data_IF_324753650350
#
_entry.id   IF_324753650350
#
_cell.length_a   1.000
_cell.length_b   1.000
_cell.length_c   1.000
_cell.angle_alpha   90.00
_cell.angle_beta   90.00
_cell.angle_gamma   90.00
#
_symmetry.space_group_name_H-M   'P 1'
#
loop_
_entity.id
_entity.type
_entity.pdbx_description
1 polymer ?
#
# COMPACT_ATOMS: atom_id res chain seq x y z
N UNK A 1 7.40 8.01 14.70
CA UNK A 1 6.63 6.54 13.94
C UNK A 1 8.21 5.85 14.35
N UNK A 2 7.99 4.43 15.02
CA UNK A 2 8.77 3.72 14.65
C UNK A 2 7.97 2.22 14.37
N UNK A 3 9.01 1.50 13.92
CA UNK A 3 8.58 -0.25 13.90
C UNK A 3 9.32 -0.89 14.30
N UNK A 4 8.86 -1.76 15.11
CA UNK A 4 9.38 -3.02 15.70
C UNK A 4 10.53 -4.01 14.51
N UNK A 5 11.18 -4.94 15.36
CA UNK A 5 12.28 -5.70 14.75
C UNK A 5 11.62 -5.74 13.28
N UNK A 6 11.99 -5.85 12.48
CA UNK A 6 12.00 -6.27 11.01
C UNK A 6 12.07 -7.70 10.80
N UNK A 7 11.22 -8.60 10.66
CA UNK A 7 10.93 -10.03 10.78
C UNK A 7 11.72 -10.65 9.75
N UNK A 8 12.41 -11.61 9.51
CA UNK A 8 13.41 -12.27 8.70
C UNK A 8 12.67 -13.73 8.74
N UNK A 9 12.36 -14.76 7.54
CA UNK A 9 12.26 -16.20 7.38
C UNK A 9 10.86 -16.49 7.44
N UNK A 10 10.16 -15.18 7.30
CA UNK A 10 8.43 -15.30 7.79
C UNK A 10 7.70 -15.76 6.80
N UNK A 11 6.84 -17.00 7.30
CA UNK A 11 6.30 -18.18 6.45
C UNK A 11 4.49 -17.35 6.11
N UNK A 12 4.66 -16.85 4.75
CA UNK A 12 3.44 -16.73 4.25
C UNK A 12 2.38 -17.36 4.41
N UNK A 13 0.86 -15.99 4.88
CA UNK A 13 -0.12 -17.18 5.50
C UNK A 13 -1.09 -17.86 4.20
N UNK A 14 -0.91 -17.16 3.20
CA UNK A 14 -1.64 -17.75 2.09
C UNK A 14 -1.09 -19.31 1.85
N UNK A 15 -2.02 -19.92 1.40
CA UNK A 15 -2.45 -21.47 1.59
C UNK A 15 -1.23 -21.69 0.24
N UNK A 16 -1.13 -21.14 -1.00
CA UNK A 16 -1.04 -21.26 -1.77
C UNK A 16 0.51 -21.13 -1.76
N UNK A 17 1.04 -20.06 -1.30
CA UNK A 17 2.63 -20.22 -0.53
C UNK A 17 3.12 -20.61 0.13
N UNK A 18 2.76 -21.79 0.70
CA UNK A 18 3.37 -22.47 1.71
C UNK A 18 4.74 -23.04 1.20
N UNK A 19 5.67 -22.86 2.69
CA UNK A 19 7.27 -22.83 2.10
C UNK A 19 7.99 -21.70 1.71
N UNK A 20 6.96 -20.48 1.23
CA UNK A 20 8.10 -19.39 1.31
C UNK A 20 8.86 -18.26 1.93
N UNK A 21 9.22 -17.96 1.49
CA UNK A 21 9.67 -16.57 2.94
C UNK A 21 9.93 -15.64 2.53
N UNK A 22 9.53 -14.62 3.47
CA UNK A 22 9.68 -13.34 3.44
C UNK A 22 10.85 -12.35 4.42
N UNK A 23 11.73 -11.56 4.06
CA UNK A 23 11.94 -10.71 4.95
C UNK A 23 12.13 -9.51 4.71
N UNK A 24 11.87 -8.81 5.85
CA UNK A 24 11.22 -7.61 6.06
C UNK A 24 12.50 -6.79 5.74
N UNK A 25 13.17 -5.93 5.09
CA UNK A 25 14.78 -5.42 4.89
C UNK A 25 14.62 -3.53 5.32
N UNK A 26 13.25 -3.02 5.18
CA UNK A 26 13.47 -1.47 5.44
C UNK A 26 11.92 -1.12 5.23
N UNK A 27 11.49 0.27 5.79
CA UNK A 27 10.23 0.70 5.77
C UNK A 27 10.57 2.48 5.11
N UNK A 28 9.50 2.77 4.82
CA UNK A 28 9.64 4.41 5.04
C UNK A 28 8.12 4.75 4.71
N UNK A 29 7.84 6.10 5.36
CA UNK A 29 6.47 6.85 5.52
C UNK A 29 6.74 7.62 4.10
N UNK A 30 5.12 7.33 3.54
CA UNK A 30 4.50 8.01 2.27
C UNK A 30 3.14 8.41 2.37
N UNK A 31 3.06 9.72 1.53
CA UNK A 31 1.74 10.09 1.85
C UNK A 31 1.92 11.14 2.92
N UNK A 32 2.94 11.64 3.37
CA UNK A 32 3.48 12.30 4.37
C UNK A 32 2.30 13.96 4.11
N UNK A 33 1.81 14.90 4.85
CA UNK A 33 1.46 16.28 4.83
C UNK A 33 2.51 17.13 4.67
N UNK A 34 2.27 17.61 3.84
CA UNK A 34 2.96 19.27 3.75
C UNK A 34 2.80 20.43 4.23
N UNK A 35 1.52 20.43 4.93
CA UNK A 35 1.00 21.64 5.99
C UNK A 35 0.40 21.15 6.66
N UNK A 36 0.74 22.27 7.56
CA UNK A 36 -0.14 21.78 9.35
C UNK A 36 -0.36 23.18 9.97
N UNK A 37 -1.53 23.32 10.39
CA UNK A 37 -1.46 24.46 11.71
C UNK A 37 -0.52 24.74 12.42
N UNK A 38 0.11 25.79 13.01
CA UNK A 38 0.89 25.82 14.26
C UNK A 38 0.28 25.70 15.50
N UNK A 39 -0.82 25.40 15.48
CA UNK A 39 -1.66 25.06 16.72
C UNK A 39 -2.72 24.18 16.62
N UNK A 40 -3.03 23.28 17.15
CA UNK A 40 -4.14 21.82 17.22
C UNK A 40 -5.23 22.33 17.12
N UNK A 41 -5.71 22.42 16.17
CA UNK A 41 -7.17 22.94 15.75
C UNK A 41 -8.08 21.97 15.98
N UNK A 42 -9.04 22.26 16.55
CA UNK A 42 -10.46 21.13 16.78
C UNK A 42 -11.77 21.69 16.38
N UNK A 43 -11.89 23.47 15.83
CA UNK A 43 -12.97 24.20 15.22
C UNK A 43 -13.47 23.47 14.07
N UNK A 44 -14.62 23.72 14.63
CA UNK A 44 -15.62 22.68 13.01
C UNK A 44 -16.00 21.02 12.86
N UNK A 45 -14.60 20.60 14.22
CA UNK A 45 -15.35 19.30 14.51
C UNK A 45 -16.70 18.91 14.92
N UNK A 46 -17.46 19.77 15.53
CA UNK A 46 -19.10 20.03 16.15
C UNK A 46 -20.02 20.00 14.85
N UNK A 47 -19.46 20.20 13.62
CA UNK A 47 -20.30 20.72 12.86
C UNK A 47 -21.43 19.83 12.09
N UNK A 48 -20.62 18.52 11.71
CA UNK A 48 -20.62 17.56 11.16
C UNK A 48 -20.86 16.60 12.01
N UNK A 49 -20.30 16.35 13.11
CA UNK A 49 -20.62 15.45 14.30
C UNK A 49 -20.70 16.15 15.92
N UNK A 50 -22.18 16.16 16.33
CA UNK A 50 -22.22 16.69 16.99
C UNK A 50 -22.47 16.60 18.21
N UNK A 51 -22.11 15.12 18.97
CA UNK A 51 -22.09 14.39 19.80
C UNK A 51 -20.17 13.83 20.12
N UNK A 52 -18.90 14.77 19.13
CA UNK A 52 -17.72 13.80 18.97
C UNK A 52 -17.34 14.30 20.79
N UNK A 53 -17.77 15.20 21.44
CA UNK A 53 -17.09 15.82 22.93
C UNK A 53 -18.19 14.62 23.70
N UNK A 54 -19.11 13.93 23.40
CA UNK A 54 -19.82 13.50 24.38
C UNK A 54 -19.22 12.39 25.15
N UNK A 55 -18.06 12.09 25.16
CA UNK A 55 -16.92 11.52 25.63
C UNK A 55 -18.15 10.07 26.28
N UNK A 56 -18.83 9.17 25.68
CA UNK A 56 -19.47 8.09 25.54
C UNK A 56 -18.99 7.00 25.74
N UNK A 57 -18.79 5.80 26.84
CA UNK A 57 -18.29 4.77 26.98
C UNK A 57 -18.90 3.97 26.92
N UNK A 58 -18.04 2.47 26.89
CA UNK A 58 -19.21 1.34 26.55
C UNK A 58 -18.66 0.53 25.54
N UNK A 59 -19.39 -0.58 24.94
CA UNK A 59 -19.10 -1.18 23.70
C UNK A 59 -18.85 -0.27 22.53
N UNK A 60 -18.07 0.01 21.42
CA UNK A 60 -17.86 0.19 20.41
C UNK A 60 -19.20 0.26 19.34
N UNK A 61 -19.19 1.21 18.52
CA UNK A 61 -18.90 2.57 18.59
C UNK A 61 -19.26 3.45 19.93
N UNK A 62 -18.23 4.43 20.01
CA UNK A 62 -18.30 5.72 21.71
C UNK A 62 -17.51 6.06 21.28
N UNK A 63 -17.87 7.59 21.96
CA UNK A 63 -17.39 8.79 21.42
C UNK A 63 -16.22 9.28 22.57
N UNK A 64 -16.00 8.12 23.78
CA UNK A 64 -14.82 8.36 24.61
C UNK A 64 -13.56 8.20 23.90
N UNK A 65 -13.09 7.90 22.86
CA UNK A 65 -11.83 7.97 21.74
C UNK A 65 -11.19 9.56 21.91
N UNK A 66 -12.24 10.13 21.44
CA UNK A 66 -12.06 11.42 20.97
C UNK A 66 -11.50 12.40 22.07
N UNK A 67 -11.78 12.62 23.45
CA UNK A 67 -11.23 12.99 24.65
C UNK A 67 -11.04 12.30 25.31
N UNK A 68 -9.82 12.46 26.56
CA UNK A 68 -9.71 11.77 27.31
C UNK A 68 -10.45 12.67 28.70
N UNK A 69 -11.54 12.77 29.54
CA UNK A 69 -12.15 13.64 30.35
C UNK A 69 -11.77 13.13 31.41
N UNK A 70 -10.90 11.81 31.88
CA UNK A 70 -10.58 11.34 33.28
C UNK A 70 -9.44 12.63 34.08
N UNK A 71 -9.40 13.32 33.43
CA UNK A 71 -8.12 14.68 33.66
C UNK A 71 -8.97 15.49 34.28
N UNK A 72 -9.25 16.00 35.22
CA UNK A 72 -10.05 17.18 35.62
C UNK A 72 -9.21 18.44 35.90
N UNK A 73 -8.19 18.48 35.12
CA UNK A 73 -7.41 19.82 35.12
C UNK A 73 -7.62 20.64 34.13
N UNK A 74 -7.81 19.46 32.60
CA UNK A 74 -7.71 19.46 31.28
C UNK A 74 -8.17 17.98 30.52
N UNK A 75 -9.17 18.40 29.94
CA UNK A 75 -9.08 17.22 28.94
C UNK A 75 -8.11 17.49 27.82
N UNK A 76 -7.87 16.09 27.37
CA UNK A 76 -7.23 15.64 26.47
C UNK A 76 -7.62 15.77 25.40
N UNK A 77 -7.61 16.32 24.31
CA UNK A 77 -8.51 15.57 22.73
C UNK A 77 -7.34 15.14 21.90
N UNK A 78 -7.98 13.83 20.92
CA UNK A 78 -7.39 13.21 20.59
C UNK A 78 -7.77 13.47 19.39
N UNK A 79 -8.24 14.11 18.78
CA UNK A 79 -8.52 14.41 17.17
C UNK A 79 -8.42 15.75 16.89
N UNK A 80 -8.11 16.07 15.46
CA UNK A 80 -7.61 17.42 15.08
C UNK A 80 -8.41 17.64 13.64
N UNK A 81 -8.71 19.07 13.36
CA UNK A 81 -8.46 19.45 11.95
C UNK A 81 -7.11 19.36 11.26
N UNK A 82 -7.15 19.18 10.33
CA UNK A 82 -5.48 19.31 9.66
C UNK A 82 -5.90 20.69 8.65
N UNK A 83 -4.93 21.10 7.46
CA UNK A 83 -5.52 22.15 6.65
C UNK A 83 -6.38 21.24 5.15
N UNK A 84 -6.13 20.30 5.19
CA UNK A 84 -6.63 19.45 4.21
C UNK A 84 -7.65 18.40 4.96
N UNK A 85 -8.50 18.61 5.58
CA UNK A 85 -9.57 17.75 6.62
C UNK A 85 -10.50 17.45 5.69
N UNK A 86 -11.16 18.24 4.98
CA UNK A 86 -12.10 18.00 4.20
C UNK A 86 -12.02 18.73 2.48
N UNK A 87 -10.44 18.29 1.81
CA UNK A 87 -10.36 18.73 0.55
C UNK A 87 -10.38 17.85 -0.27
N UNK A 88 -11.49 17.44 -1.15
CA UNK A 88 -11.30 16.58 -2.08
C UNK A 88 -10.18 16.57 -3.00
N UNK A 89 -9.57 15.27 -3.06
CA UNK A 89 -8.43 14.99 -3.55
C UNK A 89 -8.47 13.74 -4.35
N UNK A 90 -9.16 13.74 -5.67
CA UNK A 90 -9.80 12.94 -6.56
C UNK A 90 -8.83 12.31 -7.32
N UNK A 91 -7.46 12.85 -7.62
CA UNK A 91 -6.32 12.20 -8.75
C UNK A 91 -4.87 12.37 -8.23
N UNK A 92 -4.06 11.94 -8.98
CA UNK A 92 -2.41 11.89 -8.13
C UNK A 92 -2.15 13.13 -8.41
N UNK A 93 -2.33 13.98 -8.80
CA UNK A 93 -1.76 15.41 -9.08
C UNK A 93 -2.06 16.36 -7.73
N UNK A 94 -3.35 15.96 -7.55
CA UNK A 94 -4.19 17.14 -6.60
C UNK A 94 -3.12 16.01 -5.45
N UNK A 95 -3.11 15.31 -5.15
CA UNK A 95 -2.51 14.42 -4.12
C UNK A 95 -1.03 14.98 -3.78
N UNK A 96 -0.49 15.12 -4.91
CA UNK A 96 1.21 15.07 -5.11
C UNK A 96 1.39 16.75 -4.47
N UNK A 97 0.10 17.43 -4.76
CA UNK A 97 0.40 18.87 -4.31
C UNK A 97 0.16 19.38 -2.91
N UNK A 98 -0.51 18.46 -1.95
CA UNK A 98 -1.00 17.99 -0.34
C UNK A 98 -0.21 17.43 0.13
N UNK A 99 0.21 16.07 -0.45
CA UNK A 99 1.82 15.20 0.45
C UNK A 99 2.69 15.55 -0.78
N UNK A 100 3.78 14.92 0.45
CA UNK A 100 5.01 13.90 -0.15
C UNK A 100 4.12 12.59 -0.73
N UNK A 101 4.89 12.25 -1.56
CA UNK A 101 4.08 10.64 -2.32
C UNK A 101 5.81 9.96 -3.14
N UNK A 102 5.98 8.73 -2.76
CA UNK A 102 6.86 7.88 -2.88
C UNK A 102 6.86 7.75 -4.92
N UNK A 103 7.73 7.91 -5.46
CA UNK A 103 7.94 7.63 -6.78
C UNK A 103 7.95 5.81 -6.56
N UNK A 104 7.19 5.36 -7.97
CA UNK A 104 7.53 3.82 -8.06
C UNK A 104 9.10 3.33 -8.01
N UNK A 105 10.10 4.23 -8.18
CA UNK A 105 11.31 3.51 -7.70
C UNK A 105 12.18 4.10 -6.69
N UNK A 106 11.28 4.94 -5.92
CA UNK A 106 11.55 5.46 -4.66
C UNK A 106 12.77 4.24 -3.51
N UNK A 107 14.08 4.66 -2.99
CA UNK A 107 14.93 4.19 -2.42
C UNK A 107 13.56 3.73 -0.95
N UNK A 108 13.97 2.73 -0.36
CA UNK A 108 13.04 2.06 0.68
C UNK A 108 14.33 1.83 1.62
N UNK A 109 15.16 2.46 2.54
CA UNK A 109 16.36 2.42 3.43
C UNK A 109 15.71 2.40 4.81
N UNK A 110 14.69 2.53 5.51
CA UNK A 110 14.77 3.35 6.73
C UNK A 110 14.90 1.77 7.83
N UNK A 111 15.17 1.82 9.01
CA UNK A 111 15.65 0.63 9.89
C UNK A 111 14.05 0.72 11.02
N UNK A 112 14.79 -0.54 11.91
CA UNK A 112 13.84 -0.35 12.94
C UNK A 112 14.14 0.11 13.52
N UNK A 113 15.50 0.42 14.08
CA UNK A 113 16.34 1.69 14.93
C UNK A 113 16.05 3.19 14.81
N UNK A 114 15.53 3.43 13.41
CA UNK A 114 15.28 4.81 13.17
C UNK A 114 13.83 5.48 13.04
N UNK A 115 13.52 6.19 14.00
CA UNK A 115 12.16 6.83 13.74
C UNK A 115 12.21 7.71 12.66
N UNK A 116 10.99 7.66 11.94
CA UNK A 116 10.60 8.82 10.98
C UNK A 116 9.40 9.46 11.99
N UNK A 117 9.62 10.44 10.90
CA UNK A 117 8.22 11.80 11.53
C UNK A 117 7.07 12.66 10.38
N UNK A 118 6.45 12.58 10.33
CA UNK A 118 5.48 13.05 9.41
C UNK A 118 4.70 14.38 10.25
N UNK A 119 4.11 15.24 9.73
CA UNK A 119 3.46 16.63 10.09
C UNK A 119 1.79 15.71 10.14
N UNK A 120 0.94 15.89 11.25
CA UNK A 120 -0.52 15.49 11.80
C UNK A 120 -0.92 15.85 9.99
N UNK A 121 -1.83 14.65 10.34
CA UNK A 121 -2.64 14.04 8.73
C UNK A 121 -3.89 13.69 9.38
N UNK A 122 -4.99 14.85 9.04
CA UNK A 122 -6.57 13.90 9.67
C UNK A 122 -7.23 14.54 8.70
N UNK A 123 -8.47 13.58 8.75
CA UNK A 123 -9.46 14.10 7.66
C UNK A 123 -11.30 13.58 8.79
N UNK A 124 -11.97 14.12 7.14
CA UNK A 124 -13.02 14.10 7.72
C UNK A 124 -13.86 12.31 7.21
N UNK A 125 -14.76 11.83 7.41
CA UNK A 125 -14.83 10.09 7.61
C UNK A 125 -15.44 9.98 5.72
N UNK A 126 -15.62 11.15 5.02
CA UNK A 126 -15.56 10.96 3.53
C UNK A 126 -14.61 11.08 2.90
N UNK A 127 -13.26 11.62 3.58
CA UNK A 127 -11.97 11.69 2.93
C UNK A 127 -10.91 10.53 3.63
N UNK A 128 -11.10 9.73 4.07
CA UNK A 128 -10.84 8.73 4.61
C UNK A 128 -10.18 7.80 3.71
N UNK A 129 -9.46 8.31 2.34
CA UNK A 129 -9.10 7.68 0.96
C UNK A 129 -7.91 7.65 1.04
N UNK A 130 -7.41 6.76 0.01
CA UNK A 130 -5.34 6.25 -0.34
C UNK A 130 -4.85 7.01 -0.86
N UNK A 131 -5.16 7.99 -1.36
CA UNK A 131 -4.43 9.23 -1.85
C UNK A 131 -4.14 10.41 -0.87
N UNK A 132 -4.86 10.23 0.35
CA UNK A 132 -4.49 11.29 1.37
C UNK A 132 -4.26 10.89 2.67
N UNK A 133 -4.18 9.20 3.26
CA UNK A 133 -4.06 8.61 4.16
C UNK A 133 -2.18 8.72 4.23
N UNK A 134 -1.85 8.77 5.47
CA UNK A 134 -0.25 8.71 5.76
C UNK A 134 -0.33 6.76 5.61
N UNK A 135 0.96 6.53 4.97
CA UNK A 135 0.84 5.29 5.10
C UNK A 135 2.48 4.74 5.31
N UNK A 136 2.66 3.66 5.28
CA UNK A 136 3.94 2.74 5.37
C UNK A 136 4.11 2.02 4.30
N UNK A 137 5.14 2.05 3.82
CA UNK A 137 5.49 0.86 2.60
C UNK A 137 7.37 0.32 3.25
N UNK A 138 6.67 -0.83 2.97
CA UNK A 138 7.45 -2.08 3.38
C UNK A 138 8.30 -2.59 2.50
N UNK A 139 9.70 -2.73 2.25
CA UNK A 139 10.36 -3.17 1.53
C UNK A 139 10.56 -4.81 2.11
N UNK A 140 10.68 -5.60 1.29
CA UNK A 140 11.20 -6.94 1.68
C UNK A 140 11.55 -7.77 0.47
N UNK A 141 12.31 -9.19 0.76
CA UNK A 141 12.73 -9.81 -0.29
C UNK A 141 12.36 -11.06 -0.24
N UNK A 142 11.23 -11.07 -0.97
CA UNK A 142 10.55 -12.51 -1.31
C UNK A 142 11.18 -13.73 -1.70
N UNK A 143 11.23 -14.95 -1.34
CA UNK A 143 11.46 -16.22 -1.84
C UNK A 143 10.86 -16.95 -2.20
N UNK A 144 10.14 -17.14 -2.98
CA UNK A 144 9.09 -19.16 -3.42
C UNK A 144 10.28 -19.80 -2.83
N UNK A 145 9.63 -20.59 -2.84
CA UNK A 145 9.57 -22.10 -2.42
C UNK A 145 10.37 -22.45 -3.52
N UNK A 146 11.55 -23.56 -3.35
CA UNK A 146 12.41 -23.98 -4.17
C UNK A 146 13.36 -22.93 -5.30
N UNK A 147 13.18 -21.83 -4.83
CA UNK A 147 13.90 -20.52 -5.76
C UNK A 147 15.08 -20.25 -4.44
N UNK A 148 15.84 -19.38 -5.58
CA UNK A 148 17.19 -18.79 -4.59
C UNK A 148 16.95 -17.51 -4.18
N UNK A 149 17.58 -17.42 -2.81
CA UNK A 149 17.28 -15.93 -2.35
C UNK A 149 17.72 -15.13 -3.04
N UNK A 150 16.96 -13.80 -3.16
CA UNK A 150 17.78 -12.84 -3.88
C UNK A 150 17.71 -12.76 -5.15
N UNK A 151 17.34 -13.64 -5.80
CA UNK A 151 17.32 -14.22 -7.17
C UNK A 151 15.12 -13.46 -7.62
N UNK A 152 15.36 -12.42 -9.18
CA UNK A 152 14.36 -12.16 -9.67
C UNK A 152 13.42 -13.76 -9.64
N UNK A 153 12.15 -13.47 -9.46
CA UNK A 153 10.90 -14.31 -10.06
C UNK A 153 9.72 -13.55 -10.71
N UNK A 154 9.02 -13.88 -11.37
CA UNK A 154 7.66 -13.46 -11.50
C UNK A 154 6.04 -13.64 -11.91
N UNK A 155 5.45 -13.36 -12.02
CA UNK A 155 4.00 -13.77 -12.08
C UNK A 155 3.10 -13.00 -13.24
N UNK A 156 2.65 -13.99 -13.78
CA UNK A 156 2.01 -13.71 -14.83
C UNK A 156 -0.20 -13.51 -14.57
N UNK A 157 0.18 -12.12 -15.31
CA UNK A 157 -0.99 -11.58 -14.98
C UNK A 157 -1.98 -11.63 -13.12
N UNK A 158 -3.21 -12.84 -13.48
CA UNK A 158 -3.90 -12.44 -12.19
C UNK A 158 -3.52 -14.43 -11.76
N UNK A 159 -2.96 -15.10 -12.41
CA UNK A 159 -2.22 -16.24 -11.75
C UNK A 159 -1.27 -16.18 -10.17
N UNK A 160 -1.35 -17.26 -9.41
CA UNK A 160 -1.08 -17.06 -8.28
C UNK A 160 0.38 -18.07 -8.15
N UNK A 161 0.84 -18.52 -9.07
CA UNK A 161 1.80 -19.14 -9.48
C UNK A 161 2.92 -18.20 -9.76
N UNK A 162 4.14 -18.67 -9.48
CA UNK A 162 5.64 -18.07 -9.54
C UNK A 162 6.09 -18.25 -9.95
N UNK A 163 7.23 -18.00 -11.04
CA UNK A 163 8.22 -18.55 -12.05
C UNK A 163 9.06 -18.04 -12.17
N UNK A 164 10.30 -18.93 -12.51
CA UNK A 164 11.91 -18.92 -12.83
C UNK A 164 11.32 -18.05 -14.20
N UNK A 165 12.63 -17.19 -14.58
CA UNK A 165 12.78 -17.13 -15.51
C UNK A 165 12.43 -17.64 -16.98
N UNK A 166 13.09 -19.33 -16.98
CA UNK A 166 13.11 -19.76 -17.75
C UNK A 166 11.27 -20.98 -17.98
N UNK A 167 10.70 -20.64 -17.34
CA UNK A 167 9.23 -21.48 -17.19
C UNK A 167 8.78 -19.60 -17.33
N UNK A 168 8.66 -19.18 -17.17
CA UNK A 168 8.28 -17.74 -18.23
C UNK A 168 8.63 -17.51 -19.76
N UNK A 169 9.78 -17.71 -20.11
CA UNK A 169 10.07 -17.99 -20.95
C UNK A 169 9.33 -18.67 -21.97
N UNK A 170 9.31 -19.87 -21.30
CA UNK A 170 8.37 -21.07 -21.74
C UNK A 170 7.19 -21.51 -22.10
N UNK A 171 6.44 -20.53 -21.00
CA UNK A 171 5.28 -20.16 -21.08
C UNK A 171 4.90 -19.23 -22.45
N UNK A 172 5.60 -18.24 -22.31
CA UNK A 172 5.43 -16.68 -23.33
C UNK A 172 5.70 -17.60 -24.33
N UNK A 173 6.63 -18.60 -24.51
CA UNK A 173 6.83 -19.40 -25.91
C UNK A 173 5.30 -20.24 -26.83
N UNK A 174 5.17 -20.83 -25.66
CA UNK A 174 4.01 -21.91 -25.99
C UNK A 174 2.52 -20.61 -26.17
N UNK A 175 2.22 -19.91 -25.51
CA UNK A 175 0.84 -18.98 -25.85
C UNK A 175 1.31 -18.15 -27.11
N UNK A 176 2.91 -17.63 -27.95
CA UNK A 176 3.32 -16.89 -28.93
C UNK A 176 2.99 -18.53 -30.30
N UNK A 177 3.16 -19.60 -29.86
CA UNK A 177 3.59 -20.40 -31.09
C UNK A 177 1.76 -21.11 -31.15
N UNK A 178 0.82 -20.73 -29.99
CA UNK A 178 -0.41 -21.02 -30.48
C UNK A 178 -1.27 -20.09 -31.18
N UNK A 179 -1.07 -19.04 -31.10
CA UNK A 179 -1.48 -17.41 -31.64
C UNK A 179 -0.54 -17.02 -33.27
N UNK A 180 0.70 -17.54 -33.46
CA UNK A 180 1.02 -17.73 -34.25
C UNK A 180 1.10 -18.93 -35.57
N UNK A 181 0.52 -20.02 -35.03
CA UNK A 181 0.24 -21.01 -35.37
C UNK A 181 2.11 -21.91 -36.19
N UNK A 182 2.37 -21.69 -35.34
CA UNK A 182 4.27 -22.25 -35.68
C UNK A 182 4.64 -23.10 -34.29
N UNK A 183 5.75 -23.50 -34.64
CA UNK A 183 6.29 -24.37 -33.71
C UNK A 183 6.79 -23.28 -32.71
N UNK A 184 6.86 -23.97 -31.03
CA UNK A 184 7.28 -23.25 -30.42
C UNK A 184 9.31 -22.80 -30.19
N UNK A 185 9.26 -23.93 -30.87
CA UNK A 185 10.87 -24.33 -31.60
C UNK A 185 11.25 -23.09 -32.21
N UNK A 186 10.31 -22.27 -32.87
CA UNK A 186 10.70 -21.54 -33.31
C UNK A 186 10.44 -20.09 -33.19
N UNK A 187 9.80 -19.89 -32.00
CA UNK A 187 9.47 -18.66 -31.46
C UNK A 187 10.72 -18.37 -30.60
N UNK A 188 11.32 -16.94 -30.44
CA UNK A 188 12.35 -16.84 -29.82
C UNK A 188 12.03 -15.27 -28.88
N UNK A 189 12.20 -15.26 -27.46
CA UNK A 189 11.21 -14.52 -26.45
C UNK A 189 12.83 -13.44 -26.12
N UNK A 190 12.43 -12.42 -26.48
CA UNK A 190 13.85 -11.29 -25.93
C UNK A 190 13.19 -10.45 -24.71
N UNK A 191 13.43 -10.92 -23.39
CA UNK A 191 12.79 -10.39 -21.67
C UNK A 191 13.59 -8.50 -21.94
N UNK A 192 14.99 -8.88 -22.24
CA UNK A 192 16.14 -7.74 -22.08
C UNK A 192 16.16 -6.96 -23.37
N UNK A 193 14.25 -6.63 -23.66
CA UNK A 193 14.30 -5.73 -24.73
C UNK A 193 14.67 -4.19 -24.50
N UNK A 194 15.50 -3.30 -25.55
CA UNK A 194 15.67 -2.46 -25.02
C UNK A 194 14.67 -1.29 -24.99
N UNK A 195 13.57 -1.14 -25.66
CA UNK A 195 12.39 -0.90 -25.74
C UNK A 195 11.18 -1.30 -24.63
N UNK A 196 11.30 -2.53 -24.13
CA UNK A 196 10.52 -3.25 -23.36
C UNK A 196 10.97 -4.10 -22.19
N UNK A 197 12.50 -3.59 -21.04
CA UNK A 197 12.37 -4.84 -20.57
C UNK A 197 11.81 -5.09 -19.19
N UNK A 198 11.28 -6.64 -19.68
CA UNK A 198 10.58 -6.97 -18.50
C UNK A 198 11.55 -7.94 -17.71
N UNK A 199 12.76 -7.67 -17.12
CA UNK A 199 13.72 -8.60 -16.37
C UNK A 199 14.32 -6.50 -14.89
N UNK A 200 13.53 -5.67 -15.56
CA UNK A 200 13.40 -4.54 -14.84
C UNK A 200 12.43 -4.85 -13.39
N UNK A 201 12.05 -4.18 -12.27
CA UNK A 201 11.13 -4.19 -11.71
C UNK A 201 9.68 -3.31 -12.14
N UNK A 202 8.97 -3.98 -11.91
CA UNK A 202 7.45 -3.98 -12.31
C UNK A 202 6.48 -4.42 -12.76
N UNK A 203 5.43 -3.92 -13.28
CA UNK A 203 4.72 -4.71 -14.31
C UNK A 203 4.30 -4.10 -15.63
N UNK A 204 4.75 -5.12 -16.55
CA UNK A 204 4.83 -4.46 -18.31
C UNK A 204 3.75 -5.59 -18.71
N UNK A 205 3.34 -5.33 -19.71
CA UNK A 205 2.85 -6.10 -21.18
C UNK A 205 4.10 -6.44 -22.12
N UNK A 206 3.69 -7.82 -23.30
CA UNK A 206 4.62 -7.73 -24.43
C UNK A 206 4.46 -6.92 -24.86
N UNK A 207 5.45 -6.29 -25.82
CA UNK A 207 5.90 -5.66 -27.28
C UNK A 207 6.21 -6.31 -28.05
N UNK A 208 6.00 -5.37 -29.43
CA UNK A 208 6.78 -6.11 -30.31
C UNK A 208 7.82 -6.93 -30.40
N UNK A 209 8.59 -6.06 -29.60
CA UNK A 209 10.32 -6.27 -29.36
C UNK A 209 10.38 -7.40 -28.48
N UNK A 210 9.16 -8.07 -27.53
CA UNK A 210 9.76 -9.23 -26.88
C UNK A 210 9.16 -10.42 -27.64
N UNK A 211 8.66 -10.76 -28.76
CA UNK A 211 8.44 -11.72 -29.24
C UNK A 211 8.86 -12.05 -30.71
N UNK A 212 9.57 -12.64 -31.10
CA UNK A 212 10.04 -12.88 -32.24
C UNK A 212 9.83 -14.22 -32.85
N UNK A 213 9.87 -14.72 -34.15
CA UNK A 213 9.64 -15.70 -34.81
C UNK A 213 10.99 -16.51 -35.72
N UNK A 214 11.98 -16.79 -35.12
CA UNK A 214 13.28 -17.05 -35.62
C UNK A 214 13.37 -17.06 -37.17
N UNK A 215 14.42 -16.43 -37.84
CA UNK A 215 14.89 -16.56 -38.99
C UNK A 215 13.85 -15.74 -39.84
N UNK A 216 12.96 -14.70 -39.18
CA UNK A 216 12.23 -13.50 -40.10
C UNK A 216 12.58 -12.62 -39.55
N UNK A 217 12.30 -11.48 -40.87
CA UNK A 217 12.90 -10.64 -41.25
C UNK A 217 11.38 -9.29 -40.91
N UNK A 218 10.52 -10.16 -40.86
CA UNK A 218 9.14 -9.76 -40.15
C UNK A 218 8.93 -9.51 -38.68
N UNK A 219 8.21 -7.97 -38.24
CA UNK A 219 8.21 -8.48 -36.63
C UNK A 219 6.99 -9.18 -36.27
N UNK A 220 6.48 -9.39 -35.27
CA UNK A 220 5.39 -10.24 -34.73
C UNK A 220 4.34 -8.53 -34.98
N UNK A 221 3.65 -8.56 -35.55
CA UNK A 221 2.04 -7.83 -35.35
C UNK A 221 2.27 -7.55 -34.22
N UNK A 222 1.31 -6.04 -33.99
CA UNK A 222 0.75 -5.81 -32.78
C UNK A 222 -0.17 -6.51 -32.59
N UNK A 223 -1.20 -7.29 -33.22
CA UNK A 223 -2.31 -7.87 -33.07
C UNK A 223 -2.51 -8.78 -32.89
N UNK A 224 -1.07 -9.74 -33.32
CA UNK A 224 -0.98 -10.66 -32.44
C UNK A 224 -0.24 -11.16 -31.00
N UNK A 225 0.83 -9.54 -30.83
CA UNK A 225 1.17 -9.09 -29.52
C UNK A 225 0.37 -9.20 -28.44
N UNK A 226 -0.98 -8.54 -28.81
CA UNK A 226 -2.61 -8.32 -28.21
C UNK A 226 -3.16 -9.30 -28.00
N UNK A 227 -2.84 -10.41 -28.77
CA UNK A 227 -3.72 -11.63 -28.90
C UNK A 227 -2.75 -12.85 -27.62
N UNK A 228 -1.74 -12.65 -27.72
CA UNK A 228 -0.55 -13.22 -26.91
C UNK A 228 -1.04 -12.87 -25.77
N UNK A 229 -1.10 -11.53 -25.62
CA UNK A 229 -1.47 -10.66 -24.23
C UNK A 229 -2.57 -11.22 -23.45
N UNK A 230 -3.27 -11.41 -24.17
CA UNK A 230 -4.70 -11.70 -23.43
C UNK A 230 -4.96 -13.33 -23.08
N UNK A 231 -4.10 -13.83 -24.28
CA UNK A 231 -3.98 -15.29 -23.89
C UNK A 231 -3.18 -15.86 -22.90
N UNK A 232 -2.34 -14.91 -22.14
CA UNK A 232 -1.44 -14.91 -20.66
C UNK A 232 -2.34 -14.22 -19.96
N UNK A 233 -3.83 -13.72 -20.15
CA UNK A 233 -4.45 -13.01 -19.19
C UNK A 233 -4.08 -11.45 -18.85
N UNK A 234 -3.24 -10.78 -19.93
CA UNK A 234 -2.28 -9.73 -19.07
C UNK A 234 -3.41 -8.78 -19.92
N UNK A 235 -3.59 -7.07 -19.28
CA UNK A 235 -4.46 -6.49 -19.68
C UNK A 235 -4.06 -5.14 -19.43
N UNK A 236 -3.49 -4.00 -20.76
CA UNK A 236 -3.95 -2.68 -20.59
C UNK A 236 -4.26 -2.23 -19.26
N UNK A 237 -3.89 -0.75 -18.37
CA UNK A 237 -4.53 -0.22 -17.58
C UNK A 237 -5.62 0.61 -18.12
N UNK A 238 -6.59 0.63 -17.60
CA UNK A 238 -8.16 1.47 -17.43
C UNK A 238 -8.89 2.34 -16.60
N UNK A 239 -9.67 1.80 -16.04
CA UNK A 239 -10.24 2.31 -14.73
C UNK A 239 -9.06 1.40 -13.35
N UNK A 240 -8.96 0.14 -13.86
CA UNK A 240 -7.93 -0.20 -13.20
C UNK A 240 -6.22 -0.66 -13.39
N UNK A 241 -5.64 -0.44 -12.46
CA UNK A 241 -4.05 -0.88 -13.21
C UNK A 241 -4.18 -1.70 -14.00
N UNK A 242 -2.88 -1.71 -14.26
CA UNK A 242 -2.49 -2.59 -15.16
C UNK A 242 -2.33 -4.29 -14.62
N UNK A 243 -2.93 -5.39 -15.71
CA UNK A 243 -2.82 -6.83 -14.88
C UNK A 243 -1.59 -6.98 -16.08
N UNK A 244 0.09 -7.50 -15.87
CA UNK A 244 0.53 -7.55 -16.93
C UNK A 244 1.88 -8.73 -16.27
N UNK A 245 2.97 -9.02 -16.97
CA UNK A 245 3.76 -9.93 -16.23
C UNK A 245 4.31 -9.02 -14.85
N UNK A 246 4.36 -9.23 -13.92
CA UNK A 246 4.61 -8.46 -12.47
C UNK A 246 6.65 -9.36 -12.57
N UNK A 247 7.22 -8.45 -12.59
CA UNK A 247 8.58 -8.65 -12.11
C UNK A 247 9.93 -8.37 -11.03
N UNK A 248 9.74 -8.99 -9.64
CA UNK A 248 9.94 -8.81 -8.59
C UNK A 248 12.02 -9.03 -8.47
N UNK A 249 12.13 -7.89 -9.36
CA UNK A 249 13.85 -8.04 -9.53
C UNK A 249 14.32 -8.00 -8.28
N UNK A 250 15.28 -9.20 -8.07
CA UNK A 250 15.87 -9.62 -6.82
C UNK A 250 15.43 -10.18 -6.26
N UNK A 251 14.08 -10.53 -6.26
CA UNK A 251 12.88 -10.97 -5.44
C UNK A 251 12.54 -9.91 -4.35
N UNK A 252 12.74 -8.33 -4.60
CA UNK A 252 12.10 -7.24 -4.03
C UNK A 252 10.44 -7.08 -3.99
N UNK A 253 9.95 -6.86 -3.00
CA UNK A 253 8.30 -7.46 -2.73
C UNK A 253 8.33 -5.70 -1.98
N UNK A 254 7.16 -5.02 -2.16
CA UNK A 254 6.75 -4.32 -1.40
C UNK A 254 5.07 -4.41 -1.11
N UNK A 255 5.19 -3.70 0.11
CA UNK A 255 4.13 -3.78 1.03
C UNK A 255 3.55 -2.60 1.80
N UNK A 256 2.01 -1.88 2.05
CA UNK A 256 1.67 -1.08 2.81
C UNK A 256 1.17 -1.01 3.74
N UNK A 257 1.25 -0.83 4.71
CA UNK A 257 0.20 -0.61 5.67
C UNK A 257 -0.22 0.88 5.97
N UNK A 258 -1.45 0.86 6.50
CA UNK A 258 -2.61 2.51 6.78
C UNK A 258 -2.36 2.65 7.85
N UNK A 259 -1.96 3.85 8.85
CA UNK A 259 -1.94 4.24 10.23
C UNK A 259 -3.26 4.24 10.47
N UNK A 260 -3.72 3.06 11.56
CA UNK A 260 -4.74 3.51 12.01
C UNK A 260 -4.64 4.43 13.15
N UNK A 261 -5.55 5.24 13.75
CA UNK A 261 -5.52 5.97 14.72
C UNK A 261 -6.20 5.40 15.97
N UNK A 262 -7.69 5.34 15.60
CA UNK A 262 -7.96 4.59 16.64
C UNK A 262 -8.74 3.19 15.76
N UNK A 263 -8.12 2.09 16.64
CA UNK A 263 -8.15 0.86 16.61
C UNK A 263 -9.22 -0.11 15.68
N UNK A 264 -9.02 -1.05 15.78
CA UNK A 264 -10.34 -2.26 15.08
C UNK A 264 -11.43 -2.42 16.48
N UNK A 265 -10.88 -2.29 17.94
CA UNK A 265 -11.49 -1.93 18.67
C UNK A 265 -12.87 -1.10 18.83
N UNK A 266 -12.46 0.35 18.87
CA UNK A 266 -13.10 1.65 18.61
C UNK A 266 -13.75 1.76 17.24
N UNK A 267 -13.02 1.50 15.98
CA UNK A 267 -13.86 1.97 14.82
C UNK A 267 -14.13 0.44 14.20
N UNK A 268 -15.19 -0.64 14.59
CA UNK A 268 -14.99 -1.64 14.02
C UNK A 268 -15.43 -1.80 12.12
N UNK A 269 -14.97 -2.44 11.12
CA UNK A 269 -14.93 -2.72 10.05
C UNK A 269 -14.74 -3.85 9.78
N UNK A 270 -15.56 -4.76 8.99
CA UNK A 270 -14.75 -6.02 8.40
C UNK A 270 -15.17 -6.03 6.88
N UNK A 271 -13.96 -6.93 6.21
CA UNK A 271 -14.06 -7.13 5.19
C UNK A 271 -15.59 -7.32 4.72
N UNK A 272 -16.06 -6.98 3.52
CA UNK A 272 -17.17 -6.73 2.87
C UNK A 272 -18.47 -5.82 2.89
N UNK A 273 -18.44 -5.25 4.09
CA UNK A 273 -19.12 -4.36 4.45
C UNK A 273 -18.90 -3.34 3.97
N UNK A 274 -20.19 -2.07 3.64
CA UNK A 274 -20.10 -0.72 2.99
C UNK A 274 -18.68 0.13 3.73
N UNK A 275 -18.31 0.92 3.16
CA UNK A 275 -17.20 1.72 3.65
C UNK A 275 -17.94 3.00 4.14
N UNK A 276 -18.01 3.33 5.25
CA UNK A 276 -17.58 4.21 6.34
C UNK A 276 -18.98 5.28 5.96
N UNK A 277 -20.02 5.16 5.31
CA UNK A 277 -21.48 5.73 4.86
C UNK A 277 -20.95 7.45 4.44
N UNK A 278 -21.90 8.13 5.06
CA UNK A 278 -22.32 9.81 4.96
C UNK A 278 -21.26 10.30 6.10
N UNK A 279 -21.17 11.60 6.13
CA UNK A 279 -20.42 12.51 7.19
C UNK A 279 -21.36 12.82 7.82
N UNK A 280 -22.29 12.29 9.17
CA UNK A 280 -23.06 12.10 10.05
C UNK A 280 -22.99 11.55 11.32
N UNK A 281 -23.53 11.52 12.27
CA UNK A 281 -23.49 11.38 13.66
C UNK A 281 -23.39 9.61 13.61
N UNK A 282 -24.17 8.82 13.34
CA UNK A 282 -23.80 7.50 12.98
C UNK A 282 -23.02 7.06 12.79
N UNK A 283 -22.82 7.53 11.11
CA UNK A 283 -21.41 6.88 10.57
C UNK A 283 -19.75 7.69 11.23
N UNK A 284 -20.13 8.90 11.64
CA UNK A 284 -19.08 9.39 12.58
C UNK A 284 -18.80 8.68 14.05
N UNK A 285 -20.03 8.01 14.54
CA UNK A 285 -19.70 7.66 15.27
C UNK A 285 -18.93 6.27 15.36
N UNK A 286 -19.36 5.73 14.27
CA UNK A 286 -18.46 4.29 14.10
C UNK A 286 -17.34 4.50 13.44
N UNK A 287 -16.39 5.18 12.74
CA UNK A 287 -15.68 4.95 11.97
C UNK A 287 -14.80 6.39 11.81
N UNK A 288 -15.25 7.67 12.27
CA UNK A 288 -14.41 8.56 11.80
C UNK A 288 -13.21 8.49 12.93
N UNK A 289 -11.62 8.95 12.70
CA UNK A 289 -10.75 8.78 12.94
C UNK A 289 -9.94 7.27 13.17
N UNK A 290 -10.76 6.20 12.44
CA UNK A 290 -9.92 4.95 12.03
C UNK A 290 -8.77 5.14 11.53
N UNK A 291 -8.35 5.94 10.78
CA UNK A 291 -7.09 6.23 10.11
C UNK A 291 -7.01 7.43 10.32
N UNK A 292 -5.44 7.94 10.42
CA UNK A 292 -4.43 9.16 10.45
C UNK A 292 -3.50 9.03 11.11
N UNK A 293 -2.87 10.33 11.38
CA UNK A 293 -1.69 10.75 12.28
C UNK A 293 -1.96 11.96 12.47
N UNK A 294 -1.98 12.10 14.22
CA UNK A 294 -2.51 12.99 14.72
C UNK A 294 -1.01 13.96 15.62
N UNK A 295 -0.96 14.91 15.02
CA UNK A 295 0.70 15.46 16.01
C UNK A 295 0.73 15.32 18.05
N UNK A 296 1.94 14.85 18.20
CA UNK A 296 2.21 14.91 19.82
C UNK A 296 1.75 12.97 20.33
N UNK A 297 1.69 12.11 19.12
CA UNK A 297 1.55 10.62 19.41
C UNK A 297 2.46 10.06 18.78
N UNK A 298 3.32 8.89 19.46
CA UNK A 298 3.46 7.94 18.59
C UNK A 298 2.88 6.60 18.34
N UNK A 299 3.39 6.31 17.14
CA UNK A 299 2.88 5.05 16.67
C UNK A 299 3.99 3.89 16.56
N UNK A 300 3.90 2.96 17.04
CA UNK A 300 4.75 1.92 17.35
C UNK A 300 3.99 0.95 16.09
N UNK A 301 4.44 0.36 14.73
CA UNK A 301 4.41 -0.94 14.07
C UNK A 301 4.53 -1.79 14.31
N UNK A 302 3.65 -3.10 14.84
CA UNK A 302 4.21 -4.26 14.70
C UNK A 302 3.77 -5.19 13.71
N UNK A 303 4.69 -6.02 12.36
CA UNK A 303 4.32 -6.50 11.72
C UNK A 303 3.75 -8.11 11.96
N UNK A 304 2.13 -8.47 11.54
CA UNK A 304 1.78 -9.43 12.53
C UNK A 304 2.28 -10.51 11.27
N UNK A 305 1.23 -10.70 10.20
CA UNK A 305 1.35 -11.35 9.21
C UNK A 305 1.58 -11.19 7.79
N UNK A 306 1.93 -11.61 6.77
CA UNK A 306 1.94 -11.27 5.09
C UNK A 306 1.33 -12.66 4.51
N UNK A 307 0.69 -12.20 3.93
CA UNK A 307 -0.19 -12.95 2.97
C UNK A 307 0.07 -14.39 1.70
N UNK A 308 1.83 -13.22 1.15
CA UNK A 308 2.49 -13.79 -0.13
C UNK A 308 3.26 -12.60 -0.56
N UNK A 309 3.75 -12.78 -1.99
CA UNK A 309 4.27 -11.79 -2.48
C UNK A 309 3.54 -10.11 -2.62
N UNK A 310 3.91 -9.19 -2.04
CA UNK A 310 3.47 -7.50 -2.11
C UNK A 310 3.84 -7.04 -4.03
N UNK A 311 3.56 -6.04 -3.95
CA UNK A 311 4.05 -5.35 -5.45
C UNK A 311 5.45 -5.30 -5.84
N UNK A 312 6.13 -5.74 -7.05
CA UNK A 312 7.25 -6.01 -7.54
C UNK A 312 7.88 -4.22 -7.48
N UNK A 313 7.58 -3.06 -7.37
CA UNK A 313 7.71 -2.01 -7.40
C UNK A 313 7.19 -0.88 -5.77
N UNK A 314 7.47 -0.08 -5.75
CA UNK A 314 6.31 0.96 -4.98
C UNK A 314 5.18 1.08 -5.22
N UNK A 315 4.25 0.46 -4.62
CA UNK A 315 3.14 0.65 -4.69
C UNK A 315 2.74 2.11 -4.90
N UNK A 316 1.93 2.43 -6.08
CA UNK A 316 0.85 3.89 -5.85
C UNK A 316 0.12 4.26 -5.52
N UNK A 317 -0.26 5.51 -5.37
CA UNK A 317 -1.46 5.90 -4.47
C UNK A 317 -2.57 5.11 -5.36
N UNK A 318 -3.93 5.22 -4.97
CA UNK A 318 -5.38 5.19 -5.70
C UNK A 318 -6.16 6.28 -4.77
N UNK A 319 -6.28 7.50 -5.27
CA UNK A 319 -7.05 8.42 -5.11
C UNK A 319 -8.40 8.18 -4.21
N UNK A 320 -9.26 7.73 -5.72
CA UNK A 320 -10.24 7.40 -5.12
C UNK A 320 -10.98 6.36 -4.63
N UNK A 321 -10.07 5.51 -4.33
CA UNK A 321 -9.96 4.03 -3.18
C UNK A 321 -10.40 4.61 -1.49
N UNK A 322 -11.47 4.06 -0.95
CA UNK A 322 -11.80 4.17 0.36
C UNK A 322 -10.22 3.22 1.22
N UNK A 323 -9.71 3.74 2.50
CA UNK A 323 -8.51 3.53 3.17
C UNK A 323 -8.86 1.79 3.42
N UNK A 324 -10.23 1.17 3.81
CA UNK A 324 -10.56 -0.11 4.12
C UNK A 324 -11.01 -0.98 2.41
N UNK A 325 -9.61 -2.00 2.45
CA UNK A 325 -9.96 -2.69 0.98
C UNK A 325 -10.08 -4.26 1.62
N UNK A 326 -10.72 -4.97 0.93
CA UNK A 326 -11.06 -6.53 0.89
C UNK A 326 -9.61 -7.48 1.34
N UNK A 327 -8.49 -7.12 0.08
CA UNK A 327 -7.38 -7.55 -0.08
C UNK A 327 -6.02 -7.31 0.56
N UNK A 328 -5.32 -7.83 1.62
CA UNK A 328 -4.48 -7.41 2.57
C UNK A 328 -3.25 -8.41 2.45
N UNK A 329 -2.54 -7.27 1.86
CA UNK A 329 -0.84 -8.28 1.51
C UNK A 329 -0.33 -8.70 2.86
N UNK A 330 -0.81 -7.52 3.81
CA UNK A 330 0.38 -7.69 5.05
C UNK A 330 -0.95 -6.99 6.38
N UNK A 331 -0.78 -7.81 7.22
CA UNK A 331 -1.09 -7.31 8.63
C UNK A 331 -0.34 -6.94 9.35
N UNK A 332 -0.49 -5.47 9.88
CA UNK A 332 0.39 -4.59 10.58
C UNK A 332 -0.51 -4.62 12.18
N UNK A 333 -0.28 -4.50 13.09
CA UNK A 333 -1.13 -3.54 14.24
C UNK A 333 0.08 -2.52 14.87
N UNK A 334 -1.03 -1.60 15.28
CA UNK A 334 -0.39 0.01 15.28
C UNK A 334 -0.75 -0.16 17.01
N UNK A 335 0.46 0.28 17.55
CA UNK A 335 -0.05 0.41 19.12
C UNK A 335 0.45 2.19 19.41
N UNK A 336 -0.27 2.87 20.04
CA UNK A 336 -0.52 3.95 20.29
C UNK A 336 0.20 4.42 21.06
N UNK A 337 1.40 5.08 21.78
CA UNK A 337 1.96 5.80 22.79
C UNK A 337 1.36 6.70 22.88
N UNK A 338 1.26 7.42 24.45
CA UNK A 338 1.21 9.29 24.43
C UNK A 338 2.95 9.35 24.43
N UNK A 339 3.05 10.24 23.44
CA UNK A 339 4.27 10.82 23.55
C UNK A 339 4.59 12.27 24.77
N UNK A 340 5.08 11.30 25.46
CA UNK A 340 5.51 12.73 26.90
C UNK A 340 7.29 12.62 27.18
N UNK A 341 7.81 13.77 26.74
CA UNK A 341 9.27 13.75 27.50
C UNK A 341 9.30 15.53 26.91
N UNK A 342 8.98 15.75 28.81
CA UNK A 342 9.38 17.50 28.84
C UNK A 342 11.07 17.67 29.91
N UNK A 343 11.43 18.79 29.36
CA UNK A 343 12.27 19.11 30.26
C UNK A 343 13.08 20.77 29.94
N UNK A 344 12.58 21.59 30.91
CA UNK A 344 12.61 23.33 30.52
C UNK A 344 14.31 23.60 31.70
N UNK A 345 14.63 24.75 30.63
CA UNK A 345 15.56 25.43 31.51
C UNK A 345 15.79 26.49 30.66
N UNK A 346 14.63 27.68 30.81
CA UNK A 346 14.64 29.28 29.84
C UNK A 346 15.23 30.43 30.74
N UNK A 347 15.96 30.67 31.25
CA UNK A 347 16.51 31.82 31.73
C UNK A 347 15.92 32.96 30.47
N UNK A 348 16.39 34.44 30.94
CA UNK A 348 15.46 35.69 30.02
C UNK A 348 16.70 35.75 29.10
#
# INVERSE_FOLDING_TARGET
MTVADLPTDKSPSGTKYTGDKVDITAWKLDVTNKSTFPIHKTAGLSEKFTTIWGNVHGTAPVTARFVDASNTAFSRVYWGVDPNYSTDLCDETACKGAFNILDPNAEINGTATEPQYCLENTFDIKHMMQGQTTRVVFKATYTPNGFTKGKTFYKIGNSTDLWKEVDLVTQIKAKAAEVLGVATSEITVELEAASNNLNEAGTRLLTVDNVKIKNSSAAVSQDNIDKINAKLGLKEAGTDPIVGIATYKGGESYYIARIKHFGDADTPWNEGEATYGDNDDTHNTKYLGRYGVLRNNWYELTIGSVSGPGTPDVPTIKPAEPDDESYKYISVSVKILSWAKRSDTVDL
#
